data_IF_738376492465
#
_entry.id   IF_738376492465
#
_cell.length_a   1.000
_cell.length_b   1.000
_cell.length_c   1.000
_cell.angle_alpha   90.00
_cell.angle_beta   90.00
_cell.angle_gamma   90.00
#
_symmetry.space_group_name_H-M   'P 1'
#
loop_
_entity.id
_entity.type
_entity.pdbx_description
1 polymer ?
#
# COMPACT_ATOMS: atom_id res chain seq x y z
N UNK A 1 -6.90 7.66 -10.17
CA UNK A 1 -6.38 6.70 -9.84
C UNK A 1 -4.76 6.50 -10.84
N UNK A 2 -3.96 6.34 -10.58
CA UNK A 2 -2.90 6.19 -11.90
C UNK A 2 -2.07 4.71 -11.95
N UNK A 3 -2.08 4.57 -12.98
CA UNK A 3 -1.04 3.17 -13.06
C UNK A 3 0.34 3.28 -13.90
N UNK A 4 1.20 3.03 -12.84
CA UNK A 4 2.50 3.46 -12.95
C UNK A 4 3.45 2.37 -13.87
N UNK A 5 3.25 2.34 -14.95
CA UNK A 5 4.14 1.02 -15.64
C UNK A 5 5.51 1.13 -15.60
N UNK A 6 6.07 -0.16 -15.36
CA UNK A 6 7.90 0.23 -15.19
C UNK A 6 8.39 -0.82 -16.48
N UNK A 7 8.80 -0.68 -17.51
CA UNK A 7 9.52 -1.11 -18.88
C UNK A 7 10.24 -2.07 -18.44
N UNK A 8 10.96 -1.87 -17.52
CA UNK A 8 11.86 -2.59 -17.02
C UNK A 8 11.42 -4.19 -16.50
N UNK A 9 12.23 -5.33 -16.63
CA UNK A 9 11.81 -6.71 -15.39
C UNK A 9 12.27 -6.01 -14.41
N UNK A 10 11.20 -6.08 -12.81
CA UNK A 10 11.48 -6.15 -11.83
C UNK A 10 12.72 -6.98 -11.48
N UNK A 11 13.78 -6.45 -10.84
CA UNK A 11 14.09 -7.32 -9.93
C UNK A 11 13.30 -7.57 -8.95
N UNK A 12 13.76 -8.68 -8.35
CA UNK A 12 12.75 -9.73 -7.27
C UNK A 12 13.11 -8.11 -5.54
N UNK A 13 14.19 -7.62 -5.79
CA UNK A 13 14.65 -7.11 -4.71
C UNK A 13 13.81 -5.83 -5.32
N UNK A 14 13.56 -5.07 -5.85
CA UNK A 14 12.73 -4.23 -6.14
C UNK A 14 11.32 -4.09 -5.26
N UNK A 15 10.61 -5.14 -6.22
CA UNK A 15 9.25 -6.10 -6.20
C UNK A 15 9.17 -5.85 -4.12
N UNK A 16 9.66 -6.53 -3.49
CA UNK A 16 10.36 -6.69 -2.24
C UNK A 16 10.42 -5.31 -1.13
N UNK A 17 10.61 -4.29 -2.37
CA UNK A 17 10.35 -2.73 -1.61
C UNK A 17 9.17 -2.20 -1.42
N UNK A 18 8.05 -2.31 -2.44
CA UNK A 18 6.96 -2.20 -2.71
C UNK A 18 6.19 -2.34 -1.59
N UNK A 19 4.97 -1.70 -1.20
CA UNK A 19 4.09 -2.34 0.21
C UNK A 19 3.21 -3.15 -0.75
N UNK A 20 2.64 -3.07 -1.94
CA UNK A 20 1.52 -3.98 -2.57
C UNK A 20 2.28 -4.11 -3.75
N UNK A 21 1.71 -5.59 -4.14
CA UNK A 21 2.57 -6.32 -5.37
C UNK A 21 2.04 -5.41 -6.88
N UNK A 22 3.28 -5.68 -7.92
CA UNK A 22 1.91 -5.40 -9.08
C UNK A 22 0.99 -5.87 -9.35
N UNK A 23 0.13 -5.00 -10.52
CA UNK A 23 -1.10 -5.84 -11.14
C UNK A 23 -0.66 -5.65 -13.07
N UNK A 24 -1.45 -6.95 -13.50
CA UNK A 24 -1.33 -7.44 -14.44
C UNK A 24 -1.86 -6.55 -15.75
N UNK A 25 -1.51 -5.36 -16.07
CA UNK A 25 -2.61 -4.54 -17.23
C UNK A 25 -2.38 -5.08 -18.86
N UNK A 26 -2.68 -4.30 -19.14
CA UNK A 26 -2.64 -4.19 -21.66
C UNK A 26 -1.15 -3.94 -21.49
N UNK A 27 -1.19 -2.74 -20.62
CA UNK A 27 0.82 -2.64 -20.87
C UNK A 27 1.94 -3.09 -20.16
N UNK A 28 1.28 -4.59 -19.85
CA UNK A 28 2.29 -4.85 -18.91
C UNK A 28 2.22 -4.82 -17.09
N UNK A 29 2.98 -5.19 -16.43
CA UNK A 29 2.92 -5.11 -14.97
C UNK A 29 3.10 -3.38 -14.90
N UNK A 30 2.12 -3.31 -13.64
CA UNK A 30 1.61 -1.82 -13.39
C UNK A 30 1.72 -1.78 -11.65
N UNK A 31 2.15 -0.50 -11.19
CA UNK A 31 1.43 -0.35 -9.82
C UNK A 31 0.50 0.78 -9.83
N UNK A 32 -0.61 -0.11 -8.72
CA UNK A 32 -1.43 1.36 -8.41
C UNK A 32 -1.35 2.90 -7.43
N UNK A 33 -0.77 3.35 -8.08
CA UNK A 33 -0.62 4.56 -7.26
C UNK A 33 -1.96 6.13 -7.49
N UNK A 34 -1.36 7.50 -6.74
CA UNK A 34 -2.02 8.76 -6.62
C UNK A 34 -1.06 9.33 -7.83
N UNK A 35 -2.59 10.05 -8.71
CA UNK A 35 -1.81 10.93 -9.84
C UNK A 35 -0.63 11.99 -9.77
N UNK A 36 -0.09 12.22 -10.04
CA UNK A 36 0.92 13.87 -9.84
C UNK A 36 0.37 14.36 -10.89
N UNK A 37 0.66 15.75 -10.26
CA UNK A 37 0.63 17.19 -11.35
C UNK A 37 1.91 16.89 -11.99
N UNK A 38 2.24 17.80 -13.06
CA UNK A 38 3.33 17.80 -13.66
C UNK A 38 4.65 18.35 -12.97
N UNK A 39 4.19 19.13 -11.55
CA UNK A 39 5.05 19.69 -10.64
C UNK A 39 5.41 18.72 -9.87
N UNK A 40 5.32 17.03 -9.91
CA UNK A 40 5.35 16.23 -9.07
C UNK A 40 4.51 15.98 -7.58
N UNK A 41 3.99 16.79 -7.37
CA UNK A 41 2.92 17.17 -6.58
C UNK A 41 1.18 16.29 -6.43
N UNK A 42 0.98 15.54 -5.69
CA UNK A 42 0.19 14.88 -5.54
C UNK A 42 -1.16 16.10 -5.84
N UNK A 43 -2.34 15.63 -6.94
CA UNK A 43 -3.93 15.57 -7.64
C UNK A 43 -4.43 16.21 -6.20
N UNK A 44 -4.61 15.29 -5.18
CA UNK A 44 -5.54 15.45 -3.95
C UNK A 44 -4.94 16.54 -2.72
N UNK A 45 -3.80 17.44 -3.01
CA UNK A 45 -2.95 18.29 -2.38
C UNK A 45 -3.91 19.57 -2.34
N UNK A 46 -4.47 19.74 -0.93
CA UNK A 46 -4.98 21.63 -1.04
C UNK A 46 -3.74 22.61 -0.89
N UNK A 47 -4.18 23.68 -0.96
CA UNK A 47 -3.35 24.93 -0.29
C UNK A 47 -2.62 24.97 0.36
N UNK A 48 -3.16 24.62 1.76
CA UNK A 48 -2.77 24.22 3.13
C UNK A 48 -1.63 22.74 3.03
N UNK A 49 -1.55 22.09 2.14
CA UNK A 49 -1.06 20.87 1.92
C UNK A 49 -1.37 19.75 2.57
N UNK A 50 -3.25 19.60 2.43
CA UNK A 50 -3.51 18.65 3.61
C UNK A 50 -4.41 17.78 1.90
N UNK A 51 -4.72 16.33 2.45
CA UNK A 51 -5.11 15.75 2.12
C UNK A 51 -6.55 15.99 1.57
N UNK A 52 -7.37 16.02 0.29
CA UNK A 52 -8.51 16.02 0.32
C UNK A 52 -9.48 14.50 0.52
N UNK A 53 -8.39 13.69 -0.12
CA UNK A 53 -9.20 12.61 0.33
C UNK A 53 -8.72 11.47 1.48
N UNK A 54 -8.39 11.95 2.66
CA UNK A 54 -7.77 12.00 3.65
C UNK A 54 -8.74 10.16 4.11
N UNK A 55 -9.83 10.34 4.26
CA UNK A 55 -10.51 9.37 4.63
C UNK A 55 -10.54 8.20 3.89
N UNK A 56 -10.29 8.32 2.23
CA UNK A 56 -10.35 7.33 1.21
C UNK A 56 -8.76 6.37 1.34
N UNK A 57 -8.06 6.85 1.99
CA UNK A 57 -6.40 6.32 2.01
C UNK A 57 -6.46 5.19 2.65
N UNK A 58 -6.46 4.13 1.98
CA UNK A 58 -6.11 3.19 2.54
C UNK A 58 -4.93 3.20 3.76
N UNK A 59 -5.38 1.99 4.62
CA UNK A 59 -4.96 1.56 5.96
C UNK A 59 -2.94 2.03 6.33
N UNK A 60 -2.99 1.74 5.06
CA UNK A 60 -1.00 1.52 5.30
C UNK A 60 -0.93 3.10 5.04
N UNK A 61 -1.59 3.92 4.13
CA UNK A 61 -1.18 4.96 3.66
C UNK A 61 -1.44 5.90 4.79
N UNK A 62 -2.27 5.73 5.85
CA UNK A 62 -2.63 6.81 6.88
C UNK A 62 -1.69 6.81 7.73
N UNK A 63 -0.90 5.35 8.22
CA UNK A 63 -0.22 5.04 9.49
C UNK A 63 1.24 5.69 9.09
N UNK A 64 1.57 5.90 7.33
CA UNK A 64 3.10 6.49 7.68
C UNK A 64 3.35 7.63 8.23
N UNK A 65 4.50 7.18 8.79
CA UNK A 65 6.04 7.02 8.70
C UNK A 65 5.82 5.70 9.49
N UNK A 66 4.86 4.75 9.96
CA UNK A 66 4.73 3.53 10.50
C UNK A 66 4.84 2.46 9.45
N UNK A 67 5.27 1.38 9.59
CA UNK A 67 5.18 -0.43 9.01
C UNK A 67 5.13 -1.20 10.19
N UNK A 68 4.39 -2.01 9.84
CA UNK A 68 3.91 -3.06 10.58
C UNK A 68 4.79 -4.66 10.22
N UNK A 69 5.08 -5.51 11.02
CA UNK A 69 5.23 -6.63 10.66
C UNK A 69 4.85 -7.65 12.22
N UNK A 70 4.38 -9.03 11.18
CA UNK A 70 3.83 -9.84 11.95
C UNK A 70 5.00 -10.73 12.30
N UNK A 71 4.66 -10.73 13.73
CA UNK A 71 6.03 -11.80 14.87
C UNK A 71 5.01 -12.96 14.34
N UNK A 72 5.54 -13.85 14.01
CA UNK A 72 5.51 -15.76 13.72
C UNK A 72 4.12 -15.99 15.19
N UNK A 73 2.96 -16.50 14.30
CA UNK A 73 2.21 -17.47 14.89
C UNK A 73 2.34 -18.28 15.35
N UNK A 74 2.47 -18.70 16.38
CA UNK A 74 2.74 -20.18 17.64
C UNK A 74 1.44 -20.27 17.29
N UNK A 75 1.33 -21.70 16.92
CA UNK A 75 0.06 -22.58 16.31
C UNK A 75 -0.75 -22.59 17.30
N UNK A 76 -0.85 -22.28 18.61
CA UNK A 76 -1.87 -22.56 19.50
C UNK A 76 -2.57 -21.07 19.97
N UNK A 77 -2.38 -19.99 19.52
CA UNK A 77 -3.04 -18.86 19.85
C UNK A 77 -3.53 -17.56 18.69
N UNK A 78 -4.93 -17.65 18.12
CA UNK A 78 -5.25 -16.85 17.02
C UNK A 78 -4.84 -15.23 17.56
N UNK A 79 -3.89 -14.89 17.96
CA UNK A 79 -3.85 -13.73 18.36
C UNK A 79 -2.50 -12.50 17.28
N UNK A 80 -3.14 -12.59 16.03
CA UNK A 80 -1.85 -11.91 15.18
C UNK A 80 -0.98 -10.69 16.09
N UNK A 81 0.01 -11.04 16.00
CA UNK A 81 1.19 -10.02 17.09
C UNK A 81 2.01 -9.30 16.31
N UNK A 82 1.97 -8.03 15.81
CA UNK A 82 2.20 -6.96 15.24
C UNK A 82 3.17 -6.21 15.75
N UNK A 83 4.34 -5.89 14.94
CA UNK A 83 5.34 -5.03 15.76
C UNK A 83 5.25 -4.01 14.99
N UNK A 84 5.61 -2.51 15.63
CA UNK A 84 5.79 -1.70 14.74
C UNK A 84 7.18 -0.96 14.43
N UNK A 85 7.48 -0.49 13.65
CA UNK A 85 8.57 -0.12 12.54
C UNK A 85 8.59 1.69 11.89
N UNK A 86 9.33 2.32 11.92
CA UNK A 86 9.48 3.28 10.67
C UNK A 86 10.03 2.64 9.49
N UNK A 87 9.35 2.84 8.96
CA UNK A 87 9.62 2.72 7.02
C UNK A 87 11.11 2.97 6.71
N UNK A 88 11.85 2.41 5.90
CA UNK A 88 12.86 2.41 5.70
C UNK A 88 12.98 4.36 5.05
N UNK A 89 12.02 4.84 4.02
CA UNK A 89 12.16 5.90 2.98
C UNK A 89 11.48 6.61 4.71
N UNK A 90 10.73 6.82 5.22
CA UNK A 90 10.23 7.57 6.71
C UNK A 90 11.63 7.98 7.25
N UNK A 91 12.70 7.56 7.34
CA UNK A 91 13.76 7.48 7.87
C UNK A 91 14.77 8.65 7.58
N UNK A 92 14.27 8.90 6.15
CA UNK A 92 15.33 9.66 5.08
C UNK A 92 14.79 10.77 5.11
N UNK A 93 13.21 11.16 5.11
CA UNK A 93 12.89 12.54 4.75
C UNK A 93 11.48 13.00 5.78
N UNK A 94 10.72 11.69 6.49
CA UNK A 94 10.11 12.80 7.38
C UNK A 94 10.94 13.26 8.74
N UNK A 95 10.90 15.08 8.44
CA UNK A 95 11.08 15.94 9.42
C UNK A 95 10.75 15.52 10.86
N UNK A 96 9.41 14.82 11.20
CA UNK A 96 8.51 14.34 12.35
C UNK A 96 9.31 13.07 12.73
N UNK A 97 10.21 12.46 12.49
CA UNK A 97 11.05 11.10 13.84
C UNK A 97 12.22 12.63 14.04
N UNK A 98 11.97 12.80 14.92
CA UNK A 98 12.72 13.41 16.23
C UNK A 98 12.80 13.50 17.40
N UNK A 99 13.69 13.26 18.42
CA UNK A 99 13.74 13.19 20.27
C UNK A 99 12.35 13.89 20.50
N UNK A 100 12.50 15.02 19.97
CA UNK A 100 10.99 16.05 20.01
C UNK A 100 9.60 15.33 19.76
N UNK A 101 9.53 14.56 18.99
CA UNK A 101 8.52 13.75 18.65
C UNK A 101 7.45 13.73 19.64
N UNK A 102 6.22 14.29 19.42
CA UNK A 102 5.18 13.75 20.21
C UNK A 102 5.03 12.04 20.48
N UNK A 103 4.61 12.15 21.88
CA UNK A 103 4.35 10.09 22.68
C UNK A 103 3.37 9.59 21.94
N UNK A 104 4.06 8.50 21.45
CA UNK A 104 2.52 7.63 20.99
C UNK A 104 2.49 6.37 21.79
N UNK A 105 1.23 5.79 21.99
CA UNK A 105 0.82 4.71 22.64
C UNK A 105 1.27 3.53 21.73
N UNK A 106 1.81 2.90 22.41
CA UNK A 106 2.34 1.52 21.10
C UNK A 106 0.66 0.54 21.69
N UNK A 107 0.48 0.55 22.59
CA UNK A 107 -0.87 -0.01 22.66
C UNK A 107 -1.72 -0.18 21.41
N UNK A 108 -2.30 1.16 21.42
CA UNK A 108 -2.84 1.94 20.42
C UNK A 108 -2.64 1.87 18.83
N UNK A 109 -1.23 2.00 18.65
CA UNK A 109 -0.82 1.50 17.47
C UNK A 109 -0.49 0.26 17.18
N UNK A 110 -0.57 -0.63 17.91
CA UNK A 110 -0.58 -2.39 17.88
C UNK A 110 -1.85 -2.52 17.30
N UNK A 111 -2.81 -2.04 18.00
CA UNK A 111 -4.31 -2.50 17.48
C UNK A 111 -4.54 -1.76 15.97
N UNK A 112 -3.78 -0.59 15.67
CA UNK A 112 -3.74 0.20 14.58
C UNK A 112 -3.15 -1.24 13.42
N UNK A 113 -2.03 -1.47 13.51
CA UNK A 113 -1.18 -2.29 13.16
C UNK A 113 -1.66 -3.61 12.62
N UNK A 114 -2.51 -4.51 13.66
CA UNK A 114 -3.34 -5.25 13.04
C UNK A 114 -4.30 -5.18 11.95
N UNK A 115 -4.84 -4.48 12.01
CA UNK A 115 -5.78 -3.71 10.58
C UNK A 115 -5.34 -3.54 9.73
N UNK A 116 -3.74 -2.75 9.64
CA UNK A 116 -3.15 -2.12 8.29
C UNK A 116 -3.10 -3.76 7.53
N UNK A 117 -2.46 -4.45 8.64
CA UNK A 117 -1.73 -5.80 7.89
C UNK A 117 -3.16 -7.22 7.13
N UNK A 118 -4.19 -6.76 8.17
CA UNK A 118 -5.17 -7.71 7.45
C UNK A 118 -5.72 -7.28 6.28
N UNK A 119 -5.74 -5.84 6.22
CA UNK A 119 -6.02 -4.83 5.03
C UNK A 119 -5.49 -5.00 3.64
N UNK A 120 -3.80 -5.11 4.09
CA UNK A 120 -2.86 -5.03 3.31
C UNK A 120 -2.97 -6.85 2.73
N UNK A 121 -3.12 -7.98 3.70
CA UNK A 121 -3.33 -8.99 3.19
C UNK A 121 -4.95 -9.27 2.36
N UNK A 122 -5.77 -8.74 2.75
CA UNK A 122 -6.51 -8.89 1.56
C UNK A 122 -6.40 -8.03 0.45
N UNK A 123 -5.54 -7.07 0.20
CA UNK A 123 -5.51 -6.68 -1.06
C UNK A 123 -4.60 -7.67 -1.89
N UNK A 124 -2.99 -7.60 -0.78
CA UNK A 124 -2.49 -8.76 -2.22
C UNK A 124 -3.17 -9.60 -2.48
N UNK A 125 -4.10 -11.13 -1.84
CA UNK A 125 -4.74 -11.72 -2.24
C UNK A 125 -5.69 -11.18 -3.34
N UNK A 126 -6.42 -10.46 -3.50
CA UNK A 126 -7.53 -10.04 -4.36
C UNK A 126 -6.41 -9.42 -5.59
N UNK A 127 -5.47 -8.82 -5.51
CA UNK A 127 -4.56 -8.67 -7.01
C UNK A 127 -3.91 -9.69 -7.18
N UNK A 128 -3.51 -10.96 -6.30
CA UNK A 128 -3.15 -12.30 -6.42
C UNK A 128 -4.04 -13.14 -7.53
N UNK A 129 -5.55 -13.02 -7.10
CA UNK A 129 -6.36 -13.42 -7.88
C UNK A 129 -6.39 -12.69 -9.49
N UNK A 130 -6.33 -11.82 -9.35
CA UNK A 130 -6.54 -10.75 -10.93
C UNK A 130 -5.44 -11.51 -11.29
N UNK A 131 -4.45 -11.46 -11.04
CA UNK A 131 -3.50 -11.97 -12.00
C UNK A 131 -3.06 -13.10 -12.29
N UNK A 132 -3.70 -14.03 -11.73
CA UNK A 132 -3.98 -15.47 -11.93
C UNK A 132 -5.18 -15.53 -12.88
N UNK A 133 -6.33 -15.01 -12.65
CA UNK A 133 -7.09 -14.95 -13.97
C UNK A 133 -6.97 -14.66 -14.82
N UNK A 134 -6.19 -12.97 -15.21
CA UNK A 134 -5.52 -12.80 -15.83
C UNK A 134 -4.77 -13.53 -16.96
N UNK A 135 -3.56 -14.07 -16.34
CA UNK A 135 -2.87 -15.49 -16.86
C UNK A 135 -3.38 -16.40 -17.43
N UNK A 136 -4.78 -17.03 -16.54
CA UNK A 136 -5.56 -18.14 -17.25
C UNK A 136 -6.47 -17.25 -18.38
N UNK A 137 -6.48 -16.01 -18.70
CA UNK A 137 -7.51 -15.72 -20.33
C UNK A 137 -8.76 -15.43 -19.72
N UNK A 138 -9.06 -15.52 -18.59
CA UNK A 138 -10.05 -15.40 -17.51
C UNK A 138 -10.52 -13.85 -17.74
N UNK A 139 -9.79 -13.45 -17.46
CA UNK A 139 -10.22 -11.66 -17.31
C UNK A 139 -9.44 -11.03 -18.35
N UNK A 140 -10.06 -9.77 -19.07
CA UNK A 140 -9.46 -8.98 -19.83
C UNK A 140 -8.73 -7.82 -19.17
N UNK A 141 -7.01 -7.70 -19.17
CA UNK A 141 -6.39 -7.35 -18.23
C UNK A 141 -6.07 -5.69 -18.32
N UNK A 142 -7.11 -5.06 -18.48
CA UNK A 142 -7.37 -3.59 -19.00
C UNK A 142 -7.46 -2.33 -17.42
N UNK A 143 -6.35 -1.86 -17.60
CA UNK A 143 -6.57 -1.15 -16.12
C UNK A 143 -8.66 -0.73 -15.79
N UNK A 144 -8.93 -0.32 -16.68
CA UNK A 144 -10.70 -0.08 -16.97
C UNK A 144 -11.31 -1.42 -16.14
N UNK A 145 -11.15 -2.35 -16.74
CA UNK A 145 -11.37 -3.44 -16.49
C UNK A 145 -11.29 -3.65 -14.63
N UNK A 146 -9.79 -3.69 -14.26
CA UNK A 146 -9.70 -3.55 -12.98
C UNK A 146 -10.21 -2.58 -11.90
N UNK A 147 -10.52 -1.42 -12.49
CA UNK A 147 -11.16 -0.50 -11.85
C UNK A 147 -12.69 -0.77 -11.32
N UNK A 148 -13.35 -1.20 -12.39
CA UNK A 148 -14.77 -1.49 -12.33
C UNK A 148 -14.82 -3.06 -11.29
N UNK A 149 -14.06 -4.41 -11.59
CA UNK A 149 -13.75 -4.90 -10.24
C UNK A 149 -13.59 -4.95 -9.36
N UNK A 150 -12.87 -3.56 -8.65
CA UNK A 150 -12.40 -3.02 -7.58
C UNK A 150 -13.65 -2.31 -7.01
N UNK A 151 -14.73 -1.81 -7.56
CA UNK A 151 -15.65 -0.28 -7.26
C UNK A 151 -16.93 -1.30 -7.78
N UNK A 152 -16.95 -2.35 -8.33
CA UNK A 152 -18.24 -3.72 -8.15
C UNK A 152 -19.18 -2.87 -9.56
N UNK A 153 -18.59 -2.18 -10.29
CA UNK A 153 -19.51 -1.86 -11.17
C UNK A 153 -19.23 -2.18 -12.85
#
# INVERSE_FOLDING_TARGET
MGFYIYEKNFSNDFIKKMVIPPIITEKGNAFVGLLKKSTGACIFLDEKKKCKIYNLRPMFCRTFPFTFKVLNLRRSNLKINVQMFYAIKAKEYCKGISDNAPYISNKKWVKIGKKVVEELKENNKFIEIWNMNVKKGRIKPTAQNFIKTILKI
#
